data_IF_237361222526
#
_entry.id   IF_237361222526
#
_cell.length_a   1.000
_cell.length_b   1.000
_cell.length_c   1.000
_cell.angle_alpha   90.00
_cell.angle_beta   90.00
_cell.angle_gamma   90.00
#
_symmetry.space_group_name_H-M   'P 1'
#
loop_
_entity.id
_entity.type
_entity.pdbx_description
1 polymer ?
#
# COMPACT_ATOMS: atom_id res chain seq x y z
N UNK A 1 25.21 -83.43 16.51
CA UNK A 1 26.00 -83.37 16.56
C UNK A 1 25.55 -81.88 17.52
N UNK A 2 25.95 -81.51 18.50
CA UNK A 2 25.29 -80.27 19.09
C UNK A 2 26.67 -79.61 18.87
N UNK A 3 26.64 -78.28 18.19
CA UNK A 3 27.63 -77.15 18.18
C UNK A 3 27.58 -75.82 19.47
N UNK A 4 27.46 -75.81 20.14
CA UNK A 4 27.86 -74.49 21.03
C UNK A 4 28.29 -72.84 20.27
N UNK A 5 27.65 -71.97 20.46
CA UNK A 5 28.23 -70.71 20.07
C UNK A 5 28.71 -69.86 21.06
N UNK A 6 29.57 -69.36 21.51
CA UNK A 6 29.92 -68.43 22.92
C UNK A 6 30.18 -67.30 21.97
N UNK A 7 29.06 -66.62 22.52
CA UNK A 7 28.63 -64.95 22.45
C UNK A 7 29.53 -64.49 22.74
N UNK A 8 30.83 -63.46 22.27
CA UNK A 8 31.77 -62.81 23.21
C UNK A 8 30.26 -60.70 23.06
N UNK A 9 30.15 -60.35 24.15
CA UNK A 9 29.70 -59.47 24.42
C UNK A 9 31.35 -57.87 24.10
N UNK A 10 31.22 -57.33 22.90
CA UNK A 10 31.81 -56.34 22.91
C UNK A 10 30.69 -54.80 22.64
N UNK A 11 30.86 -54.18 24.18
CA UNK A 11 30.38 -53.54 24.35
C UNK A 11 30.69 -52.25 23.17
N UNK A 12 29.59 -51.67 22.79
CA UNK A 12 29.84 -50.51 22.15
C UNK A 12 29.59 -49.03 23.10
N UNK A 13 30.60 -47.82 23.16
CA UNK A 13 30.32 -47.10 23.78
C UNK A 13 29.55 -46.03 22.81
N UNK A 14 28.74 -45.65 23.11
CA UNK A 14 27.86 -44.98 22.55
C UNK A 14 28.85 -43.39 22.75
N UNK A 15 29.15 -42.70 21.58
CA UNK A 15 29.75 -41.22 21.89
C UNK A 15 28.08 -40.35 21.30
N UNK A 16 27.61 -39.64 22.30
CA UNK A 16 26.77 -38.65 22.09
C UNK A 16 27.65 -37.50 21.38
N UNK A 17 27.70 -37.45 20.13
CA UNK A 17 27.83 -36.16 19.15
C UNK A 17 26.98 -35.42 19.57
N UNK A 18 27.20 -34.17 20.32
CA UNK A 18 26.63 -32.83 20.44
C UNK A 18 26.70 -32.92 18.92
N UNK A 19 25.39 -32.38 17.83
CA UNK A 19 25.28 -31.62 16.48
C UNK A 19 25.52 -30.45 16.83
N UNK A 20 25.92 -29.61 16.64
CA UNK A 20 26.45 -27.85 16.83
C UNK A 20 24.80 -27.35 16.53
N UNK A 21 24.08 -27.01 16.89
CA UNK A 21 22.37 -26.36 16.74
C UNK A 21 23.00 -25.24 15.49
N UNK A 22 22.12 -25.95 14.39
CA UNK A 22 22.14 -24.57 13.23
C UNK A 22 21.69 -23.39 14.00
N UNK A 23 22.56 -22.20 14.05
CA UNK A 23 22.18 -21.19 14.24
C UNK A 23 20.72 -20.78 13.34
N UNK A 24 19.62 -20.84 14.30
CA UNK A 24 18.54 -20.14 13.28
C UNK A 24 19.20 -18.56 13.42
N UNK A 25 19.67 -18.55 12.10
CA UNK A 25 19.65 -17.07 11.59
C UNK A 25 18.31 -16.70 10.74
N UNK A 26 17.26 -16.34 11.66
CA UNK A 26 16.28 -15.24 11.57
C UNK A 26 16.99 -14.13 10.91
N UNK A 27 16.58 -13.69 9.73
CA UNK A 27 16.86 -12.56 9.10
C UNK A 27 16.60 -11.46 10.03
N UNK A 28 17.57 -10.61 10.30
CA UNK A 28 17.44 -9.42 11.45
C UNK A 28 16.79 -8.38 10.22
N UNK A 29 15.09 -8.07 10.79
CA UNK A 29 14.68 -7.07 10.00
C UNK A 29 15.30 -6.06 9.51
N UNK A 30 15.59 -5.68 8.39
CA UNK A 30 15.82 -4.64 7.32
C UNK A 30 15.92 -3.29 8.32
N UNK A 31 16.97 -2.45 8.27
CA UNK A 31 16.34 -1.24 8.91
C UNK A 31 15.31 -0.40 8.24
N UNK A 32 14.18 -0.44 8.69
CA UNK A 32 13.42 0.47 8.48
C UNK A 32 13.70 2.17 7.82
N UNK A 33 13.94 1.74 6.16
CA UNK A 33 13.54 3.41 5.61
C UNK A 33 13.03 3.84 6.26
N UNK A 34 11.84 4.17 6.78
CA UNK A 34 10.94 4.78 7.18
C UNK A 34 11.58 5.62 7.92
N UNK A 35 11.55 7.07 8.02
CA UNK A 35 11.99 7.74 9.33
C UNK A 35 10.89 7.43 10.48
N UNK A 36 11.10 7.33 11.74
CA UNK A 36 10.67 6.77 12.63
C UNK A 36 9.14 8.04 13.02
N UNK A 37 8.23 7.36 13.32
CA UNK A 37 7.23 8.02 13.64
C UNK A 37 7.26 8.60 14.86
N UNK A 38 6.53 10.34 14.32
CA UNK A 38 6.93 11.25 15.42
C UNK A 38 7.03 10.76 17.15
N UNK A 39 7.36 10.81 17.97
CA UNK A 39 7.24 10.58 19.03
C UNK A 39 6.49 11.99 19.88
N UNK A 40 5.09 11.48 20.00
CA UNK A 40 4.28 11.96 20.68
C UNK A 40 2.65 12.32 20.31
N UNK A 41 1.60 13.07 20.42
CA UNK A 41 0.40 12.77 19.92
C UNK A 41 0.66 13.60 18.44
N UNK A 42 -0.32 12.33 18.12
CA UNK A 42 -0.78 12.40 16.63
C UNK A 42 -1.67 13.33 16.20
N UNK A 43 -1.46 14.62 15.36
CA UNK A 43 -2.05 15.36 14.94
C UNK A 43 -2.43 15.41 13.29
N UNK A 44 -3.21 14.90 12.96
CA UNK A 44 -3.27 14.22 11.38
C UNK A 44 -4.45 15.01 10.68
N UNK A 45 -4.74 15.23 9.39
CA UNK A 45 -5.20 15.44 8.56
C UNK A 45 -5.91 15.18 7.42
N UNK A 46 -7.01 14.87 6.91
CA UNK A 46 -7.33 13.93 5.94
C UNK A 46 -7.32 15.14 4.96
N UNK A 47 -6.80 14.25 3.59
CA UNK A 47 -6.40 14.83 2.01
C UNK A 47 -7.06 13.80 1.03
N UNK A 48 -8.35 13.89 1.39
CA UNK A 48 -9.43 13.16 0.33
C UNK A 48 -9.56 13.50 -1.53
N UNK A 49 -10.13 12.80 -1.63
CA UNK A 49 -10.11 13.21 -3.64
C UNK A 49 -10.86 14.49 -3.90
N UNK A 50 -11.33 14.84 -3.10
CA UNK A 50 -12.08 16.29 -3.22
C UNK A 50 -11.12 17.40 -3.27
N UNK A 51 -10.02 17.34 -2.05
CA UNK A 51 -9.11 18.33 -1.79
C UNK A 51 -8.03 17.61 -3.39
N UNK A 52 -7.78 16.79 -3.87
CA UNK A 52 -6.77 16.49 -5.22
C UNK A 52 -7.88 17.00 -6.28
N UNK A 53 -8.72 16.56 -6.27
CA UNK A 53 -9.73 17.19 -7.88
C UNK A 53 -9.33 18.95 -7.46
N UNK A 54 -9.21 19.83 -6.61
CA UNK A 54 -8.94 20.67 -6.63
C UNK A 54 -7.60 21.40 -7.00
N UNK A 55 -7.00 20.40 -7.07
CA UNK A 55 -5.20 20.69 -7.53
C UNK A 55 -4.71 20.73 -9.20
N UNK A 56 -3.21 21.24 -9.32
CA UNK A 56 -3.63 21.53 -10.93
C UNK A 56 -2.52 20.30 -10.81
N UNK A 57 -3.06 19.42 -11.41
CA UNK A 57 -2.00 18.54 -12.55
C UNK A 57 -1.75 18.64 -13.38
N UNK A 58 -2.08 19.87 -14.45
CA UNK A 58 -1.26 19.74 -15.47
C UNK A 58 0.29 20.09 -15.94
N UNK A 59 0.98 20.29 -14.97
CA UNK A 59 2.38 19.83 -14.66
C UNK A 59 2.97 19.37 -13.37
N UNK A 60 3.59 18.97 -13.41
CA UNK A 60 4.45 18.31 -11.83
C UNK A 60 5.28 19.62 -11.08
N UNK A 61 5.33 20.74 -11.39
CA UNK A 61 5.61 22.15 -10.57
C UNK A 61 4.68 22.60 -10.26
N UNK A 62 3.48 22.36 -11.33
CA UNK A 62 2.17 23.20 -10.52
C UNK A 62 1.52 22.52 -9.98
N UNK A 63 1.63 20.90 -9.88
CA UNK A 63 1.11 19.90 -8.87
C UNK A 63 1.78 20.24 -7.04
N UNK A 64 3.66 20.17 -7.46
CA UNK A 64 4.37 20.78 -6.19
C UNK A 64 3.86 21.94 -5.57
N UNK A 65 3.74 22.86 -6.22
CA UNK A 65 2.72 24.06 -6.04
C UNK A 65 1.80 23.85 -4.60
N UNK A 66 0.87 23.19 -5.45
CA UNK A 66 -0.59 22.80 -4.62
C UNK A 66 0.12 22.54 -2.89
N UNK A 67 0.70 21.06 -3.45
CA UNK A 67 1.13 20.32 -2.34
C UNK A 67 1.81 20.82 -1.21
N UNK A 68 3.06 21.61 -1.86
CA UNK A 68 3.72 22.50 -0.41
C UNK A 68 2.85 23.60 0.24
N UNK A 69 2.10 24.17 -0.78
CA UNK A 69 0.82 25.28 -0.07
C UNK A 69 0.31 24.00 1.09
N UNK A 70 -0.31 23.26 0.34
CA UNK A 70 -1.17 22.31 1.59
C UNK A 70 -0.05 22.00 2.63
N UNK A 71 0.64 21.75 2.74
CA UNK A 71 1.79 21.00 3.62
C UNK A 71 2.46 21.91 4.91
N UNK A 72 2.37 22.94 4.11
CA UNK A 72 3.01 24.68 4.72
C UNK A 72 1.40 25.22 5.71
N UNK A 73 0.63 25.02 5.30
CA UNK A 73 -0.71 25.11 6.31
C UNK A 73 -0.95 23.66 7.34
N UNK A 74 -0.79 23.02 7.03
CA UNK A 74 -0.52 21.71 7.89
C UNK A 74 0.58 21.96 9.24
N UNK A 75 1.98 22.63 8.59
CA UNK A 75 3.31 22.88 9.51
C UNK A 75 2.70 24.03 10.45
N UNK A 76 1.63 24.93 9.68
CA UNK A 76 1.45 26.47 10.38
C UNK A 76 0.19 26.00 11.63
N UNK A 77 -0.52 24.48 11.22
CA UNK A 77 -1.44 24.11 12.41
C UNK A 77 -0.75 23.27 13.04
N UNK A 78 0.57 23.00 12.91
CA UNK A 78 1.20 22.33 13.73
C UNK A 78 0.73 20.93 13.48
N UNK A 79 -0.03 20.32 12.29
CA UNK A 79 -0.01 18.97 11.94
C UNK A 79 1.52 18.51 11.74
N UNK A 80 1.12 17.16 11.88
CA UNK A 80 2.57 16.06 11.68
C UNK A 80 1.93 14.95 11.01
N UNK A 81 0.87 14.73 10.44
CA UNK A 81 0.75 13.58 9.69
C UNK A 81 -0.39 14.13 8.78
N UNK A 82 -0.30 13.46 7.35
CA UNK A 82 -1.15 13.54 6.62
C UNK A 82 -1.57 12.16 6.38
N UNK A 83 -2.98 11.83 6.36
CA UNK A 83 -3.76 10.72 5.62
C UNK A 83 -4.40 11.13 4.52
N UNK A 84 -3.70 10.62 3.09
CA UNK A 84 -3.82 10.97 2.17
C UNK A 84 -4.34 10.03 1.07
N UNK A 85 -5.89 10.01 0.67
CA UNK A 85 -6.36 9.41 -0.07
C UNK A 85 -5.73 9.23 -1.67
N UNK A 86 -4.63 7.91 -1.72
CA UNK A 86 -3.94 7.70 -2.99
C UNK A 86 -4.84 6.91 -4.07
N UNK A 87 -5.81 6.14 -3.44
CA UNK A 87 -6.89 5.20 -3.99
C UNK A 87 -7.92 4.95 -3.91
N UNK A 88 -8.65 6.05 -4.40
CA UNK A 88 -10.12 6.40 -3.67
C UNK A 88 -11.36 5.72 -4.84
N UNK A 89 -10.74 5.03 -5.95
CA UNK A 89 -11.87 4.15 -6.89
C UNK A 89 -11.70 3.14 -7.50
N UNK A 90 -10.59 2.38 -7.06
CA UNK A 90 -9.98 1.55 -7.77
C UNK A 90 -8.91 2.21 -8.74
N UNK A 91 -8.94 2.88 -8.61
CA UNK A 91 -7.52 3.82 -9.64
C UNK A 91 -6.40 4.43 -8.39
N UNK A 92 -5.11 4.63 -8.92
CA UNK A 92 -4.16 5.16 -8.41
C UNK A 92 -3.59 6.49 -8.42
N UNK A 93 -3.47 7.30 -7.27
CA UNK A 93 -2.73 8.65 -7.90
C UNK A 93 -1.11 8.58 -7.49
N UNK A 94 -0.50 7.15 -7.98
CA UNK A 94 0.55 7.02 -7.98
C UNK A 94 0.90 5.73 -9.35
N UNK A 95 2.32 6.01 -9.47
CA UNK A 95 2.70 4.51 -10.89
C UNK A 95 2.56 3.13 -10.12
N UNK A 96 1.04 2.54 -10.47
CA UNK A 96 0.77 1.67 -9.96
C UNK A 96 0.89 0.23 -11.23
N UNK A 97 1.39 -0.73 -10.79
CA UNK A 97 1.48 -1.84 -12.08
C UNK A 97 -0.14 -2.65 -12.11
N UNK A 98 -1.08 -2.40 -10.99
CA UNK A 98 -2.10 -3.21 -11.04
C UNK A 98 -3.36 -2.19 -11.15
N UNK A 99 -3.57 -1.22 -10.95
CA UNK A 99 -4.65 0.04 -11.19
C UNK A 99 -4.17 0.91 -12.02
N UNK A 100 -5.33 1.16 -12.45
CA UNK A 100 -4.97 2.25 -13.84
C UNK A 100 -4.87 3.77 -12.72
N UNK A 101 -4.11 4.60 -13.78
CA UNK A 101 -4.03 5.89 -12.73
C UNK A 101 -5.67 6.79 -12.64
N UNK A 102 -5.64 7.57 -12.02
CA UNK A 102 -6.87 8.27 -11.15
C UNK A 102 -7.38 9.26 -12.50
N UNK A 103 -8.74 9.06 -12.59
CA UNK A 103 -9.18 10.33 -13.37
C UNK A 103 -8.59 12.03 -12.98
N UNK A 104 -8.49 11.76 -11.42
CA UNK A 104 -8.32 13.05 -10.89
C UNK A 104 -7.23 13.61 -11.74
N UNK A 105 -6.32 12.98 -12.00
CA UNK A 105 -4.76 13.48 -12.67
C UNK A 105 -5.16 14.21 -14.02
N UNK A 106 -5.85 13.57 -14.78
CA UNK A 106 -5.95 14.08 -16.13
C UNK A 106 -7.33 14.38 -16.68
N UNK A 107 -8.22 13.91 -15.48
CA UNK A 107 -10.19 14.14 -16.37
C UNK A 107 -10.55 12.95 -16.91
N UNK A 108 -8.91 11.64 -17.03
CA UNK A 108 -9.57 10.83 -17.85
C UNK A 108 -8.67 9.35 -16.97
N UNK A 109 -9.89 8.27 -16.32
CA UNK A 109 -8.68 7.30 -15.94
C UNK A 109 -7.78 6.44 -16.70
N UNK A 110 -7.17 6.39 -16.49
CA UNK A 110 -5.94 5.29 -17.24
C UNK A 110 -5.17 5.72 -18.04
N UNK A 111 -4.83 7.49 -17.94
CA UNK A 111 -4.48 8.49 -18.64
C UNK A 111 -2.93 8.70 -17.79
N UNK A 112 -2.15 8.67 -17.97
CA UNK A 112 -0.91 8.74 -17.10
C UNK A 112 -0.45 10.32 -17.22
N UNK A 113 -0.61 11.02 -16.05
CA UNK A 113 -0.34 12.53 -15.83
C UNK A 113 1.06 13.21 -16.17
N UNK A 114 2.42 11.80 -16.60
CA UNK A 114 3.61 12.14 -16.99
C UNK A 114 4.18 12.36 -15.52
N UNK A 115 4.40 12.27 -14.41
CA UNK A 115 4.43 12.41 -13.11
C UNK A 115 4.03 11.52 -12.00
N UNK A 116 4.56 11.22 -11.12
CA UNK A 116 4.00 10.65 -10.07
C UNK A 116 3.66 11.32 -8.88
N UNK A 117 2.37 11.90 -8.28
CA UNK A 117 1.77 12.40 -7.43
C UNK A 117 2.38 11.92 -5.74
N UNK A 118 1.91 10.85 -6.00
CA UNK A 118 2.31 10.38 -4.75
C UNK A 118 4.03 11.09 -4.23
N UNK A 119 4.69 10.45 -5.06
CA UNK A 119 6.26 10.53 -5.03
C UNK A 119 6.59 12.27 -4.46
N UNK A 120 5.76 12.43 -5.18
CA UNK A 120 5.74 14.49 -5.21
C UNK A 120 5.88 14.67 -3.61
N UNK A 121 4.28 14.28 -3.06
CA UNK A 121 3.60 14.69 -1.72
C UNK A 121 4.25 13.44 -0.62
N UNK A 122 5.28 12.78 -0.81
CA UNK A 122 6.11 12.21 -0.18
C UNK A 122 6.97 13.07 0.22
N UNK A 123 7.87 13.43 -0.86
CA UNK A 123 9.55 14.63 -0.93
C UNK A 123 8.92 15.46 0.07
N UNK A 124 8.36 16.27 -0.50
CA UNK A 124 7.65 17.53 0.23
C UNK A 124 7.04 17.64 1.74
N UNK A 125 6.04 16.16 1.88
CA UNK A 125 6.10 15.93 3.23
C UNK A 125 7.18 16.06 4.52
N UNK A 126 8.25 14.99 4.23
CA UNK A 126 9.21 14.11 4.40
C UNK A 126 10.38 15.93 5.03
N UNK A 127 10.45 16.24 3.88
CA UNK A 127 11.09 17.62 3.60
C UNK A 127 10.79 18.69 5.45
N UNK A 128 9.51 18.25 5.40
CA UNK A 128 8.93 19.41 6.44
C UNK A 128 8.89 18.21 7.78
N UNK A 129 9.17 16.78 7.98
CA UNK A 129 9.47 16.55 8.78
C UNK A 129 7.31 15.67 9.14
N UNK A 130 6.71 16.18 8.29
CA UNK A 130 5.02 15.12 7.92
C UNK A 130 5.65 13.90 7.53
N UNK A 131 4.76 13.12 8.64
CA UNK A 131 4.41 11.36 8.12
C UNK A 131 3.20 11.37 7.14
N UNK A 132 3.05 10.59 6.26
CA UNK A 132 2.30 10.33 5.20
C UNK A 132 1.53 9.16 5.04
N UNK A 133 0.48 8.61 5.42
CA UNK A 133 -0.45 7.58 5.75
C UNK A 133 -1.03 7.66 4.40
N UNK A 134 -1.19 6.21 3.79
CA UNK A 134 -1.24 6.15 2.27
C UNK A 134 -2.77 5.75 2.66
N UNK A 135 -4.21 6.53 2.53
CA UNK A 135 -5.34 6.26 2.63
C UNK A 135 -5.62 5.60 1.44
N UNK A 136 -6.20 4.54 1.48
CA UNK A 136 -6.92 3.30 0.31
C UNK A 136 -8.48 2.65 0.73
N UNK A 137 -9.57 3.22 -0.78
CA UNK A 137 -10.53 2.76 -0.20
C UNK A 137 -10.68 1.34 -0.91
N UNK A 138 -10.23 0.09 -0.52
CA UNK A 138 -9.70 -1.14 -0.79
C UNK A 138 -11.01 -1.97 -1.59
N UNK A 139 -12.35 -1.32 -1.43
CA UNK A 139 -13.09 -2.24 -2.85
C UNK A 139 -13.76 -1.19 -3.40
N UNK A 140 -13.98 -0.28 -3.25
CA UNK A 140 -14.89 1.09 -3.72
C UNK A 140 -13.90 1.03 -5.19
N UNK A 141 -15.05 0.85 -6.20
CA UNK A 141 -14.50 1.31 -7.88
C UNK A 141 -14.90 2.52 -8.38
N UNK A 142 -16.52 2.61 -7.58
CA UNK A 142 -17.00 3.88 -8.11
C UNK A 142 -18.19 3.77 -7.43
N UNK A 143 -18.44 5.27 -6.92
CA UNK A 143 -19.28 5.88 -5.81
C UNK A 143 -20.45 5.71 -6.48
N UNK A 144 -20.72 6.48 -7.83
CA UNK A 144 -21.57 6.59 -8.77
C UNK A 144 -21.84 6.91 -9.87
N UNK A 145 -23.21 6.87 -11.04
CA UNK A 145 -22.46 6.93 -12.60
C UNK A 145 -21.73 7.98 -12.59
N UNK A 146 -21.55 9.03 -11.91
CA UNK A 146 -20.88 10.47 -12.23
C UNK A 146 -19.37 10.38 -11.76
N UNK A 147 -18.88 9.43 -10.76
CA UNK A 147 -17.40 8.92 -9.93
C UNK A 147 -17.24 7.67 -9.82
N UNK A 148 -16.29 7.48 -10.77
CA UNK A 148 -15.52 8.55 -11.39
C UNK A 148 -16.28 8.04 -12.97
N UNK A 149 -16.69 9.23 -14.23
CA UNK A 149 -17.47 9.31 -14.81
C UNK A 149 -17.64 7.89 -16.05
N UNK A 150 -16.17 7.54 -16.22
CA UNK A 150 -15.84 6.24 -17.48
C UNK A 150 -14.76 5.60 -16.68
N UNK A 151 -14.68 4.42 -16.69
CA UNK A 151 -14.07 3.73 -15.93
C UNK A 151 -12.59 2.98 -17.07
N UNK A 152 -11.50 2.72 -16.98
CA UNK A 152 -10.54 2.58 -17.96
C UNK A 152 -10.61 1.29 -18.12
N UNK A 153 -10.13 0.62 -19.10
CA UNK A 153 -10.17 -0.68 -19.83
C UNK A 153 -9.45 -1.75 -18.58
N UNK A 154 -8.18 -1.02 -18.10
CA UNK A 154 -7.69 -1.64 -16.76
C UNK A 154 -8.13 -2.05 -15.54
N UNK A 155 -9.46 -1.28 -15.46
CA UNK A 155 -10.54 -0.92 -14.10
C UNK A 155 -10.65 -2.88 -13.71
N UNK A 156 -10.58 -3.26 -12.60
CA UNK A 156 -11.00 -4.24 -11.98
C UNK A 156 -12.79 -4.29 -12.64
N UNK A 157 -13.83 -3.51 -12.29
CA UNK A 157 -14.51 -3.46 -13.04
C UNK A 157 -15.13 -3.91 -14.51
N UNK A 158 -13.99 -3.63 -15.35
CA UNK A 158 -13.84 -4.34 -16.61
C UNK A 158 -13.65 -5.53 -16.64
N UNK A 159 -12.51 -5.41 -15.78
CA UNK A 159 -11.06 -6.59 -16.20
C UNK A 159 -11.81 -8.65 -15.29
N UNK A 160 -12.73 -7.60 -13.97
CA UNK A 160 -13.03 -9.20 -13.45
C UNK A 160 -14.53 -8.65 -13.00
N UNK A 161 -15.58 -8.61 -13.81
CA UNK A 161 -16.77 -8.63 -13.24
C UNK A 161 -17.41 -9.40 -12.32
N UNK A 162 -16.67 -10.27 -12.70
CA UNK A 162 -17.38 -11.64 -11.74
C UNK A 162 -17.00 -11.33 -10.03
N UNK A 163 -16.41 -10.36 -9.99
CA UNK A 163 -15.82 -9.83 -8.60
C UNK A 163 -16.54 -8.56 -8.17
N UNK A 164 -17.04 -7.99 -8.78
CA UNK A 164 -18.12 -6.56 -8.50
C UNK A 164 -19.62 -6.81 -8.13
N UNK A 165 -19.72 -6.44 -6.94
CA UNK A 165 -21.46 -6.09 -6.66
C UNK A 165 -21.83 -4.54 -6.83
N UNK A 166 -23.15 -4.17 -6.89
CA UNK A 166 -23.57 -3.02 -7.17
C UNK A 166 -24.65 -2.74 -5.50
N UNK A 167 -23.99 -1.03 -4.92
CA UNK A 167 -24.78 -1.15 -4.20
C UNK A 167 -25.42 0.51 -4.68
N UNK A 168 -26.42 0.56 -4.54
CA UNK A 168 -26.86 1.80 -5.36
C UNK A 168 -26.79 2.16 -6.82
N UNK A 169 -25.94 2.76 -6.94
CA UNK A 169 -25.36 3.64 -8.48
C UNK A 169 -24.17 3.34 -7.71
N UNK A 170 -23.20 2.75 -7.06
CA UNK A 170 -21.65 2.27 -6.39
C UNK A 170 -21.48 0.91 -7.09
N UNK A 171 -20.08 0.90 -8.02
CA UNK A 171 -19.45 -0.62 -7.72
C UNK A 171 -18.58 -0.98 -6.72
N UNK A 172 -18.86 -1.61 -6.34
CA UNK A 172 -17.86 -2.25 -5.03
C UNK A 172 -17.14 -3.72 -5.56
N UNK A 173 -15.48 -4.39 -5.27
CA UNK A 173 -15.63 -5.20 -4.83
C UNK A 173 -16.25 -6.07 -3.92
N UNK A 174 -16.53 -7.55 -4.20
CA UNK A 174 -17.12 -8.34 -3.33
C UNK A 174 -16.35 -8.56 -2.03
N UNK A 175 -16.68 -8.22 -0.97
CA UNK A 175 -15.47 -8.55 0.05
C UNK A 175 -15.29 -10.58 0.61
N UNK A 176 -16.35 -10.93 -0.38
CA UNK A 176 -16.87 -12.41 0.42
C UNK A 176 -15.97 -13.18 -0.97
N UNK A 177 -15.33 -12.67 -2.38
CA UNK A 177 -14.52 -13.35 -3.11
C UNK A 177 -13.15 -13.06 -2.56
N UNK A 178 -12.45 -14.21 -2.40
CA UNK A 178 -11.48 -14.58 -2.01
C UNK A 178 -10.26 -13.46 -3.08
N UNK A 179 -10.47 -14.22 -4.33
CA UNK A 179 -9.49 -13.23 -5.30
C UNK A 179 -9.63 -11.93 -5.53
N UNK A 180 -10.54 -11.46 -5.08
CA UNK A 180 -10.80 -9.79 -4.89
C UNK A 180 -9.92 -9.39 -3.55
N UNK A 181 -10.08 -10.09 -2.35
CA UNK A 181 -9.34 -9.57 -0.91
C UNK A 181 -8.04 -9.90 -1.28
N UNK A 182 -7.74 -10.82 -2.12
CA UNK A 182 -5.99 -11.00 -2.54
C UNK A 182 -5.90 -10.36 -3.24
N UNK A 183 -6.20 -9.71 -4.30
CA UNK A 183 -5.79 -8.65 -5.05
C UNK A 183 -5.78 -7.44 -4.45
N UNK A 184 -6.53 -7.13 -3.57
CA UNK A 184 -6.26 -5.68 -1.93
C UNK A 184 -5.21 -6.24 -1.51
N UNK A 185 -4.72 -6.98 -1.41
CA UNK A 185 -3.13 -7.44 -0.16
C UNK A 185 -2.23 -6.84 -0.91
N UNK A 186 -2.07 -7.64 -2.38
CA UNK A 186 -1.35 -7.27 -3.20
C UNK A 186 -1.02 -5.83 -4.02
N UNK A 187 -2.03 -5.06 -3.81
CA UNK A 187 -1.98 -3.56 -4.09
C UNK A 187 -1.71 -2.77 -3.03
N UNK A 188 -1.94 -3.49 -1.78
CA UNK A 188 -1.15 -2.72 -0.24
C UNK A 188 0.05 -3.24 -0.23
N UNK A 189 0.85 -4.41 -0.76
CA UNK A 189 2.07 -4.55 -0.43
C UNK A 189 2.69 -3.80 -2.13
N UNK A 190 2.24 -3.85 -3.25
CA UNK A 190 2.64 -3.00 -4.21
C UNK A 190 3.11 -1.34 -3.52
N UNK A 191 2.37 -0.74 -3.05
CA UNK A 191 2.09 0.64 -2.12
C UNK A 191 3.34 0.53 -1.49
N UNK A 192 3.77 -0.43 -0.07
CA UNK A 192 4.62 -0.81 0.34
C UNK A 192 6.39 -0.96 0.37
N UNK A 193 5.96 -1.31 -0.86
CA UNK A 193 7.38 -2.19 -1.35
C UNK A 193 8.48 -0.82 -2.08
N UNK A 194 7.21 0.13 -2.95
CA UNK A 194 7.44 1.12 -4.02
C UNK A 194 7.92 2.59 -3.61
N UNK A 195 6.98 2.77 -2.58
CA UNK A 195 6.63 3.80 -1.92
C UNK A 195 7.40 4.37 -0.66
N UNK A 196 7.89 5.26 -0.03
CA UNK A 196 8.13 5.23 1.64
C UNK A 196 7.10 6.25 2.31
N UNK A 197 5.84 5.37 2.08
CA UNK A 197 4.84 5.97 3.07
C UNK A 197 4.88 5.25 4.52
N UNK A 198 4.57 6.15 5.35
CA UNK A 198 4.49 5.95 6.75
C UNK A 198 3.72 5.36 7.48
N UNK A 199 2.53 4.39 6.99
CA UNK A 199 1.50 3.73 6.80
C UNK A 199 0.31 3.65 6.01
N UNK A 200 -0.33 2.66 6.50
CA UNK A 200 -1.55 2.50 5.51
C UNK A 200 -2.65 2.75 6.32
N UNK A 201 -4.08 3.56 5.66
CA UNK A 201 -5.04 3.39 6.02
C UNK A 201 -6.15 3.15 4.98
N UNK A 202 -7.13 2.41 5.81
CA UNK A 202 -8.33 1.32 5.10
C UNK A 202 -9.29 2.16 5.08
N UNK A 203 -10.38 2.91 4.41
CA UNK A 203 -11.64 3.44 4.93
C UNK A 203 -12.57 2.87 3.81
N UNK A 204 -14.11 2.74 3.65
CA UNK A 204 -15.06 2.39 3.03
C UNK A 204 -15.11 0.85 2.91
#
# INVERSE_FOLDING_TARGET
GAGAAVCAAAGLALRRGTSPAAADSTPEPSADPNPALPAGEWRAVWVSYLEWAAMDFSTEDAFRAGVVQLLDNCTGLGLNTVLAQVRPFGDALYRSSLFPWSHLCTGVQGKDPGFDPLDVLLQEAHTRGISVEAWVNPYRLRSSAAMPPNLADGNLANTHPEWVCTVDEGLYLNPAEPAAADYVVQGVAELVQNYAVDGIHFDD
#
